data_IF_218083059355
#
_entry.id   IF_218083059355
#
_cell.length_a   1.000
_cell.length_b   1.000
_cell.length_c   1.000
_cell.angle_alpha   90.00
_cell.angle_beta   90.00
_cell.angle_gamma   90.00
#
_symmetry.space_group_name_H-M   'P 1'
#
loop_
_entity.id
_entity.type
_entity.pdbx_description
1 polymer ?
#
# COMPACT_ATOMS: atom_id res chain seq x y z
N UNK A 1 0.80 -28.23 -16.54
CA UNK A 1 -0.17 -27.10 -16.55
C UNK A 1 -1.15 -27.80 -16.39
N UNK A 2 -1.71 -28.51 -15.74
CA UNK A 2 -3.35 -28.80 -15.00
C UNK A 2 -3.12 -28.47 -13.26
N UNK A 3 -2.35 -28.14 -12.75
CA UNK A 3 -2.52 -27.76 -11.26
C UNK A 3 -3.04 -26.31 -11.13
N UNK A 4 -1.95 -25.30 -12.31
CA UNK A 4 -2.24 -24.01 -12.40
C UNK A 4 -3.44 -23.29 -12.60
N UNK A 5 -4.91 -24.42 -13.53
CA UNK A 5 -5.98 -23.96 -13.96
C UNK A 5 -6.88 -24.50 -12.45
N UNK A 6 -6.66 -25.56 -12.20
CA UNK A 6 -7.35 -25.78 -10.73
C UNK A 6 -7.74 -24.70 -9.62
N UNK A 7 -5.84 -24.46 -9.65
CA UNK A 7 -6.48 -23.08 -8.36
C UNK A 7 -6.67 -21.17 -9.31
N UNK A 8 -7.07 -21.61 -10.34
CA UNK A 8 -8.16 -20.30 -10.72
C UNK A 8 -8.69 -19.37 -9.82
N UNK A 9 -9.50 -19.90 -9.37
CA UNK A 9 -10.92 -19.27 -8.32
C UNK A 9 -9.97 -19.18 -6.83
N UNK A 10 -9.01 -19.59 -6.85
CA UNK A 10 -8.55 -19.64 -4.98
C UNK A 10 -7.60 -18.36 -5.17
N UNK A 11 -7.28 -17.99 -6.09
CA UNK A 11 -6.15 -16.72 -6.16
C UNK A 11 -6.78 -16.05 -5.49
N UNK A 12 -8.24 -15.08 -5.92
CA UNK A 12 -8.92 -13.85 -5.67
C UNK A 12 -9.21 -14.24 -4.37
N UNK A 13 -9.41 -15.49 -3.67
CA UNK A 13 -10.16 -15.74 -2.22
C UNK A 13 -9.16 -15.18 -1.39
N UNK A 14 -7.68 -15.88 -1.73
CA UNK A 14 -6.34 -15.57 -0.44
C UNK A 14 -6.60 -14.29 -0.33
N UNK A 15 -5.66 -12.89 -1.35
CA UNK A 15 -6.26 -11.63 -0.56
C UNK A 15 -7.71 -11.02 0.41
N UNK A 16 -9.01 -11.80 -0.25
CA UNK A 16 -10.02 -11.29 0.31
C UNK A 16 -10.13 -11.73 1.56
N UNK A 17 -9.91 -13.38 1.76
CA UNK A 17 -9.82 -13.81 3.18
C UNK A 17 -9.04 -13.43 4.01
N UNK A 18 -7.78 -12.91 3.64
CA UNK A 18 -6.59 -12.14 4.51
C UNK A 18 -7.24 -10.92 4.48
N UNK A 19 -7.70 -10.08 3.98
CA UNK A 19 -8.11 -8.54 4.09
C UNK A 19 -9.24 -9.00 5.25
N UNK A 20 -10.09 -9.55 4.45
CA UNK A 20 -11.37 -9.65 5.57
C UNK A 20 -11.14 -10.07 7.12
N UNK A 21 -9.94 -11.10 7.43
CA UNK A 21 -10.10 -11.34 8.87
C UNK A 21 -8.92 -10.51 9.47
N UNK A 22 -7.96 -9.56 8.62
CA UNK A 22 -7.16 -7.92 9.47
C UNK A 22 -7.73 -7.22 9.99
N UNK A 23 -8.98 -6.78 8.69
CA UNK A 23 -9.75 -6.15 8.98
C UNK A 23 -10.90 -6.00 10.39
N UNK A 24 -11.38 -7.42 10.34
CA UNK A 24 -12.33 -7.62 11.56
C UNK A 24 -11.25 -8.15 12.88
N UNK A 25 -9.94 -7.63 12.84
CA UNK A 25 -9.21 -8.52 14.12
C UNK A 25 -8.31 -7.20 14.23
N UNK A 26 -8.75 -5.70 13.53
CA UNK A 26 -7.42 -4.92 13.74
C UNK A 26 -7.79 -3.97 15.37
N UNK A 27 -8.66 -3.94 15.79
CA UNK A 27 -8.77 -3.34 17.02
C UNK A 27 -8.48 -4.93 18.37
N UNK A 28 -8.53 -5.88 18.19
CA UNK A 28 -7.98 -6.64 19.07
C UNK A 28 -7.15 -7.42 18.82
N UNK A 29 -6.24 -7.00 17.59
CA UNK A 29 -4.54 -6.63 17.34
C UNK A 29 -4.11 -5.89 18.08
N UNK A 30 -4.37 -4.18 17.85
CA UNK A 30 -4.05 -3.57 18.58
C UNK A 30 -4.25 -3.20 19.98
N UNK A 31 -5.46 -3.62 20.62
CA UNK A 31 -5.33 -4.00 21.82
C UNK A 31 -4.26 -4.98 22.48
N UNK A 32 -4.15 -6.39 21.63
CA UNK A 32 -3.49 -7.27 22.38
C UNK A 32 -1.95 -6.38 22.57
N UNK A 33 -1.35 -5.87 21.24
CA UNK A 33 0.29 -4.60 21.11
C UNK A 33 0.18 -4.43 22.22
N UNK A 34 -0.96 -3.07 22.87
CA UNK A 34 -0.74 -2.47 23.94
C UNK A 34 -0.83 -2.54 24.99
N UNK A 35 -1.92 -3.59 25.64
CA UNK A 35 -2.42 -4.45 26.63
C UNK A 35 -1.09 -5.08 27.81
N UNK A 36 -0.85 -4.55 28.64
CA UNK A 36 -0.13 -4.54 29.76
C UNK A 36 -0.22 -6.13 30.52
N UNK A 37 0.78 -7.08 30.14
CA UNK A 37 0.74 -8.34 30.91
C UNK A 37 1.86 -8.54 32.38
N UNK A 38 1.51 -9.54 32.94
CA UNK A 38 2.50 -10.04 33.97
C UNK A 38 3.45 -11.12 33.10
N UNK A 39 4.81 -10.87 33.61
CA UNK A 39 6.06 -11.64 33.19
C UNK A 39 6.93 -11.79 34.58
N UNK A 40 7.83 -13.16 34.33
CA UNK A 40 8.39 -13.03 35.00
C UNK A 40 9.72 -12.19 35.94
N UNK A 41 10.28 -11.20 34.87
CA UNK A 41 10.81 -9.87 35.42
C UNK A 41 10.28 -8.76 35.02
N UNK A 42 8.49 -9.00 35.86
CA UNK A 42 7.49 -7.67 35.64
C UNK A 42 6.67 -7.54 34.40
N UNK A 43 5.85 -6.23 34.72
CA UNK A 43 4.72 -5.96 33.56
C UNK A 43 5.40 -5.83 32.35
N UNK A 44 4.77 -6.17 31.05
CA UNK A 44 5.01 -5.89 29.71
C UNK A 44 4.16 -5.85 29.02
N UNK A 45 4.44 -4.94 28.03
CA UNK A 45 3.38 -5.12 26.77
C UNK A 45 4.23 -4.83 25.62
N UNK A 46 3.76 -5.85 24.59
CA UNK A 46 4.63 -5.84 23.28
C UNK A 46 4.87 -4.51 22.76
N UNK A 47 4.39 -3.56 22.48
CA UNK A 47 4.35 -2.00 21.86
C UNK A 47 5.68 -1.82 22.32
N UNK A 48 6.25 -2.45 23.41
CA UNK A 48 7.67 -1.90 23.96
C UNK A 48 8.86 -2.47 23.35
N UNK A 49 8.45 -3.93 22.98
CA UNK A 49 9.60 -4.28 21.68
C UNK A 49 9.54 -3.96 20.32
N UNK A 50 8.52 -3.72 19.96
CA UNK A 50 7.65 -2.70 18.53
C UNK A 50 9.30 -1.86 18.13
N UNK A 51 9.48 -1.22 18.80
CA UNK A 51 10.58 -0.20 17.70
C UNK A 51 11.68 -0.92 17.79
N UNK A 52 12.73 -1.76 18.53
CA UNK A 52 13.56 -2.73 18.18
C UNK A 52 13.36 -3.85 17.12
N UNK A 53 12.13 -4.29 17.27
CA UNK A 53 11.82 -5.29 16.46
C UNK A 53 11.96 -4.55 14.87
N UNK A 54 11.33 -2.83 14.77
CA UNK A 54 11.10 -2.56 13.64
C UNK A 54 12.25 -2.10 13.37
N UNK A 55 13.23 -1.10 13.97
CA UNK A 55 14.64 -1.19 13.21
C UNK A 55 15.68 -2.61 13.10
N UNK A 56 15.25 -3.45 13.85
CA UNK A 56 16.05 -5.19 13.63
C UNK A 56 15.66 -5.13 12.20
N UNK A 57 14.00 -5.05 11.69
CA UNK A 57 13.48 -5.82 10.36
C UNK A 57 13.93 -4.85 9.00
N UNK A 58 14.08 -3.55 9.64
CA UNK A 58 14.47 -2.63 8.41
C UNK A 58 15.86 -2.58 7.97
N UNK A 59 16.66 -2.98 8.84
CA UNK A 59 17.99 -3.10 9.08
C UNK A 59 18.61 -4.76 8.37
N UNK A 60 17.61 -5.79 8.81
CA UNK A 60 17.65 -6.99 7.88
C UNK A 60 17.10 -6.95 6.19
N UNK A 61 15.74 -5.57 6.26
CA UNK A 61 15.35 -5.53 4.44
C UNK A 61 16.57 -4.89 3.87
N UNK A 62 16.94 -3.89 4.43
CA UNK A 62 18.00 -2.62 3.84
C UNK A 62 19.53 -3.65 3.33
N UNK A 63 19.92 -4.83 4.33
CA UNK A 63 20.75 -5.60 3.98
C UNK A 63 20.23 -6.66 2.68
N UNK A 64 19.19 -7.27 2.71
CA UNK A 64 18.35 -7.92 1.94
C UNK A 64 18.06 -7.47 0.57
N UNK A 65 17.91 -5.89 0.68
CA UNK A 65 17.82 -4.65 -0.45
C UNK A 65 19.34 -4.75 -1.63
N UNK A 66 20.29 -4.45 -0.35
CA UNK A 66 21.47 -4.26 -0.59
C UNK A 66 21.80 -5.66 -1.54
N UNK A 67 21.94 -6.55 -0.82
CA UNK A 67 22.63 -7.86 -1.68
C UNK A 67 22.11 -8.56 -2.96
N UNK A 68 20.85 -8.00 -3.24
CA UNK A 68 20.19 -8.16 -4.87
C UNK A 68 20.04 -6.95 -5.32
N UNK A 69 20.38 -5.45 -4.77
CA UNK A 69 20.79 -4.66 -6.00
C UNK A 69 22.15 -4.94 -6.81
N UNK A 70 23.41 -5.50 -5.76
CA UNK A 70 24.39 -6.07 -6.61
C UNK A 70 24.30 -7.23 -7.51
N UNK A 71 23.45 -7.35 -7.46
CA UNK A 71 22.99 -8.96 -8.49
C UNK A 71 22.48 -8.49 -9.65
N UNK A 72 21.40 -7.04 -9.55
CA UNK A 72 20.52 -6.70 -10.09
C UNK A 72 21.74 -5.77 -11.53
N UNK A 73 20.98 -6.06 -12.78
CA UNK A 73 21.41 -5.25 -14.19
C UNK A 73 20.76 -4.21 -13.94
N UNK A 74 19.51 -3.55 -12.63
CA UNK A 74 18.60 -2.49 -12.71
C UNK A 74 19.25 -1.63 -11.46
N UNK A 75 20.41 -2.40 -10.98
CA UNK A 75 20.67 -1.76 -9.94
C UNK A 75 20.45 -0.53 -9.04
N UNK A 76 20.70 0.63 -9.72
CA UNK A 76 20.30 2.12 -9.21
C UNK A 76 19.01 2.61 -9.29
N UNK A 77 18.00 2.14 -10.61
CA UNK A 77 16.71 2.48 -9.86
C UNK A 77 16.24 1.38 -8.95
N UNK A 78 16.47 0.42 -8.71
CA UNK A 78 16.03 -0.52 -7.38
C UNK A 78 16.97 0.01 -5.84
N UNK A 79 18.37 0.61 -6.14
CA UNK A 79 18.69 1.43 -4.83
C UNK A 79 17.70 2.97 -4.80
N UNK A 80 17.66 3.32 -5.97
CA UNK A 80 16.47 4.64 -5.88
C UNK A 80 14.88 4.59 -5.62
N UNK A 81 14.41 3.23 -5.58
CA UNK A 81 13.33 2.63 -5.34
C UNK A 81 13.42 2.41 -3.94
N UNK A 82 14.44 1.48 -3.34
CA UNK A 82 14.49 1.57 -1.87
C UNK A 82 14.70 2.93 -1.23
N UNK A 83 15.39 3.43 -1.59
CA UNK A 83 15.99 4.49 -0.81
C UNK A 83 14.63 5.63 -0.77
N UNK A 84 13.79 5.71 -1.66
CA UNK A 84 12.38 6.71 -1.60
C UNK A 84 11.17 6.12 -0.59
N UNK A 85 11.58 4.57 -0.99
CA UNK A 85 10.77 3.77 0.06
C UNK A 85 11.12 4.54 2.05
N UNK A 86 12.35 4.23 1.76
CA UNK A 86 12.65 4.19 3.38
C UNK A 86 12.53 5.60 3.62
N UNK A 87 13.04 6.81 3.10
CA UNK A 87 12.56 8.43 3.18
C UNK A 87 11.24 8.52 3.08
N UNK A 88 10.49 7.67 2.52
CA UNK A 88 9.17 7.43 2.72
C UNK A 88 8.18 6.99 3.86
N UNK A 89 8.90 6.55 4.54
CA UNK A 89 8.53 5.32 5.63
C UNK A 89 9.17 6.50 6.82
N UNK A 90 10.16 6.96 6.49
CA UNK A 90 11.33 7.71 7.39
C UNK A 90 10.33 8.93 7.75
N UNK A 91 9.87 9.79 7.06
CA UNK A 91 9.08 11.20 6.95
C UNK A 91 7.58 10.68 8.01
N UNK A 92 6.97 9.19 7.01
CA UNK A 92 5.52 9.20 8.05
C UNK A 92 5.57 8.70 9.11
N UNK A 93 6.77 8.12 9.71
CA UNK A 93 7.04 7.69 10.95
C UNK A 93 7.24 9.19 11.55
N UNK A 94 8.05 10.07 11.03
CA UNK A 94 8.98 11.28 12.06
C UNK A 94 7.58 12.65 12.49
N UNK A 95 6.51 12.89 11.09
CA UNK A 95 5.80 13.40 11.03
C UNK A 95 4.03 13.00 11.14
N UNK A 96 3.48 11.92 10.83
CA UNK A 96 2.27 11.40 10.60
C UNK A 96 1.57 10.28 11.90
N UNK A 97 3.13 9.67 12.22
CA UNK A 97 2.26 8.89 12.98
C UNK A 97 2.19 9.63 14.51
N UNK A 98 1.08 9.18 14.82
CA UNK A 98 0.51 9.18 16.01
C UNK A 98 1.43 7.89 17.35
N UNK A 99 1.39 6.68 17.52
CA UNK A 99 1.80 5.90 18.03
C UNK A 99 2.33 4.78 17.12
N UNK A 100 2.90 3.85 18.25
CA UNK A 100 4.43 2.90 17.56
C UNK A 100 3.02 1.68 16.79
N UNK A 101 2.43 1.37 17.10
CA UNK A 101 1.14 0.20 16.44
C UNK A 101 0.73 0.95 15.39
N UNK A 102 1.06 2.12 14.52
CA UNK A 102 0.89 2.37 13.47
C UNK A 102 1.78 1.76 12.36
N UNK A 103 2.80 1.35 13.07
CA UNK A 103 4.23 0.32 12.48
C UNK A 103 3.46 -0.58 11.84
N UNK A 104 2.59 -1.50 12.08
CA UNK A 104 1.61 -2.38 11.43
C UNK A 104 1.51 -2.65 10.23
N UNK A 105 0.80 -1.07 9.87
CA UNK A 105 0.39 -1.27 8.38
C UNK A 105 1.45 -1.46 7.31
N UNK A 106 2.50 -1.16 7.83
CA UNK A 106 3.21 -1.46 6.58
C UNK A 106 3.65 -2.92 6.06
N UNK A 107 3.61 -3.60 7.44
CA UNK A 107 3.80 -5.26 7.07
C UNK A 107 2.45 -5.87 6.55
N UNK A 108 1.48 -5.22 7.09
CA UNK A 108 -0.04 -5.67 6.52
C UNK A 108 -0.57 -5.54 5.32
N UNK A 109 -0.10 -4.29 4.75
CA UNK A 109 -0.35 -3.66 3.45
C UNK A 109 0.40 -4.29 2.83
N UNK A 110 1.90 -4.69 2.69
CA UNK A 110 2.79 -5.48 2.01
C UNK A 110 2.36 -6.56 1.82
N UNK A 111 1.86 -7.34 2.78
CA UNK A 111 1.36 -8.93 2.92
C UNK A 111 0.07 -8.73 1.56
N UNK A 112 -1.16 -8.21 2.03
CA UNK A 112 -1.92 -7.65 1.02
C UNK A 112 -1.67 -7.74 -0.46
N UNK A 113 -0.99 -6.95 -0.68
CA UNK A 113 0.06 -6.18 -1.86
C UNK A 113 0.76 -7.51 -2.48
N UNK A 114 1.21 -8.36 -1.76
CA UNK A 114 2.05 -9.54 -2.14
C UNK A 114 0.82 -10.44 -2.71
N UNK A 115 -0.15 -10.61 -2.00
CA UNK A 115 -1.17 -11.60 -2.31
C UNK A 115 -2.17 -11.15 -3.54
N UNK A 116 -2.69 -10.05 -3.50
CA UNK A 116 -2.85 -9.17 -4.96
C UNK A 116 -1.99 -9.62 -5.89
N UNK A 117 -0.62 -9.15 -6.08
CA UNK A 117 0.19 -9.49 -7.15
C UNK A 117 0.30 -11.01 -7.30
N UNK A 118 0.34 -11.90 -6.65
CA UNK A 118 0.39 -13.31 -6.73
C UNK A 118 -1.16 -13.41 -7.48
N UNK A 119 -2.18 -13.33 -7.44
CA UNK A 119 -3.23 -13.05 -7.95
C UNK A 119 -3.64 -12.99 -9.17
N UNK A 120 -2.68 -11.75 -9.62
CA UNK A 120 -3.09 -11.10 -10.77
C UNK A 120 -2.32 -11.18 -12.21
N UNK A 121 -0.60 -11.55 -11.53
CA UNK A 121 0.18 -11.42 -11.99
C UNK A 121 1.36 -12.76 -11.48
N UNK A 122 0.73 -14.22 -11.03
CA UNK A 122 1.80 -15.01 -10.44
C UNK A 122 3.13 -15.52 -11.03
N UNK A 123 3.03 -15.04 -12.30
CA UNK A 123 4.13 -15.13 -13.10
C UNK A 123 5.32 -14.17 -13.63
N UNK A 124 4.96 -13.34 -12.79
CA UNK A 124 5.91 -11.99 -12.86
C UNK A 124 6.19 -11.32 -14.02
N UNK A 125 4.93 -11.19 -14.59
CA UNK A 125 5.71 -11.36 -16.20
C UNK A 125 5.04 -9.96 -16.82
N UNK A 126 3.68 -9.32 -15.90
CA UNK A 126 3.41 -8.15 -16.61
C UNK A 126 3.50 -6.96 -15.76
N UNK A 127 4.16 -7.15 -14.44
CA UNK A 127 4.23 -6.37 -13.57
C UNK A 127 3.41 -5.37 -13.04
N UNK A 128 1.63 -5.14 -12.96
CA UNK A 128 0.71 -4.14 -12.97
C UNK A 128 0.95 -3.45 -11.90
N UNK A 129 2.12 -3.39 -11.01
CA UNK A 129 2.48 -2.63 -10.09
C UNK A 129 1.19 -1.26 -9.52
N UNK A 130 1.05 -0.31 -10.25
CA UNK A 130 -0.02 0.57 -10.60
C UNK A 130 -1.39 0.51 -10.07
N UNK A 131 -1.94 -1.06 -10.54
CA UNK A 131 -3.34 -1.58 -10.04
C UNK A 131 -3.02 -2.19 -8.58
N UNK A 132 -2.35 -3.03 -8.60
CA UNK A 132 -1.79 -3.85 -7.03
C UNK A 132 -1.30 -2.23 -5.94
N UNK A 133 -1.19 -1.37 -6.26
CA UNK A 133 -1.31 -0.16 -5.25
C UNK A 133 -2.26 0.10 -5.34
N UNK A 134 -3.25 0.33 -6.57
CA UNK A 134 -4.79 1.21 -6.11
C UNK A 134 -5.45 -0.03 -5.71
N UNK A 135 -5.76 -1.08 -5.67
CA UNK A 135 -6.44 -2.11 -4.83
C UNK A 135 -6.11 -2.14 -3.82
N UNK A 136 -4.65 -2.14 -3.12
CA UNK A 136 -4.45 -2.17 -1.79
C UNK A 136 -4.82 -0.79 -1.18
N UNK A 137 -4.49 -0.04 -1.27
CA UNK A 137 -4.52 1.31 -0.81
C UNK A 137 -5.97 1.72 -0.99
N UNK A 138 -6.97 0.68 -1.63
CA UNK A 138 -8.45 1.25 -1.75
C UNK A 138 -9.02 0.70 -0.23
N UNK A 139 -8.50 -0.65 0.07
CA UNK A 139 -9.17 -1.33 0.88
C UNK A 139 -8.35 -1.04 2.06
N UNK A 140 -7.26 -0.74 1.90
CA UNK A 140 -6.48 0.27 3.30
C UNK A 140 -7.11 1.38 3.83
N UNK A 141 -7.94 2.35 2.87
CA UNK A 141 -8.64 2.96 3.04
C UNK A 141 -10.37 2.45 3.60
N UNK A 142 -10.81 1.56 3.16
CA UNK A 142 -11.91 0.67 3.55
C UNK A 142 -11.64 0.51 4.99
N UNK A 143 -10.44 0.24 5.17
CA UNK A 143 -10.35 -0.51 6.61
C UNK A 143 -9.97 0.93 7.63
N UNK A 144 -9.69 1.67 7.28
CA UNK A 144 -9.36 2.75 8.08
C UNK A 144 -11.44 3.56 8.50
N UNK A 145 -12.02 3.35 7.45
CA UNK A 145 -13.32 3.38 7.49
C UNK A 145 -14.03 2.73 8.21
N UNK A 146 -13.84 1.46 8.69
CA UNK A 146 -14.80 0.47 9.06
C UNK A 146 -14.04 0.91 10.42
N UNK A 147 -12.45 1.21 10.77
CA UNK A 147 -12.04 1.82 12.44
C UNK A 147 -12.75 2.66 12.83
N UNK A 148 -13.01 4.06 11.73
CA UNK A 148 -13.62 5.01 12.14
C UNK A 148 -15.29 4.95 12.77
N UNK A 149 -15.47 4.00 11.56
CA UNK A 149 -17.54 3.90 11.80
C UNK A 149 -17.70 3.35 12.94
N UNK A 150 -17.16 2.03 13.01
CA UNK A 150 -17.64 0.66 13.77
C UNK A 150 -16.36 0.24 14.74
N UNK A 151 -15.18 0.28 14.48
CA UNK A 151 -14.57 -0.63 15.62
C UNK A 151 -13.38 0.30 16.62
N UNK A 152 -12.98 1.61 16.03
CA UNK A 152 -12.70 2.83 16.99
C UNK A 152 -13.65 3.90 17.90
N UNK A 153 -15.05 3.78 18.67
CA UNK A 153 -16.14 4.90 18.29
C UNK A 153 -15.66 5.65 19.74
N UNK A 154 -14.51 5.22 20.10
CA UNK A 154 -14.61 5.90 21.61
C UNK A 154 -13.44 6.64 21.75
N UNK A 155 -12.46 6.71 20.53
CA UNK A 155 -10.65 7.46 20.74
C UNK A 155 -10.42 7.64 18.99
N UNK A 156 -11.40 7.53 18.03
CA UNK A 156 -11.16 7.89 16.88
C UNK A 156 -11.84 9.47 16.31
N UNK A 157 -11.25 10.54 16.51
CA UNK A 157 -11.98 11.67 16.26
C UNK A 157 -11.59 12.28 14.85
N UNK A 158 -11.19 11.02 13.74
CA UNK A 158 -10.97 11.50 12.63
C UNK A 158 -10.75 10.48 11.99
N UNK A 159 -11.76 10.42 10.38
CA UNK A 159 -11.35 9.23 9.89
C UNK A 159 -9.66 9.58 9.11
N UNK A 160 -8.74 8.40 9.66
CA UNK A 160 -7.62 8.56 9.69
C UNK A 160 -6.80 8.88 8.16
N UNK A 161 -6.33 9.89 7.68
CA UNK A 161 -5.24 9.81 6.42
C UNK A 161 -4.31 9.92 6.40
N UNK A 162 -3.80 9.87 7.52
CA UNK A 162 -1.93 9.05 7.97
C UNK A 162 -2.16 7.49 7.95
N UNK A 163 -3.02 7.18 8.18
CA UNK A 163 -2.68 5.72 8.36
C UNK A 163 -3.17 4.85 6.80
N UNK A 164 -3.82 5.76 6.15
CA UNK A 164 -4.18 5.58 4.27
C UNK A 164 -3.25 5.76 3.50
N UNK A 165 -2.33 6.63 4.10
CA UNK A 165 -1.20 6.91 3.37
C UNK A 165 0.09 5.72 3.47
N UNK A 166 0.22 5.30 5.09
CA UNK A 166 0.84 4.38 5.79
C UNK A 166 0.43 2.99 5.07
N UNK A 167 -1.15 2.85 4.85
CA UNK A 167 -1.39 1.85 4.00
C UNK A 167 -0.88 1.63 2.62
N UNK A 168 -0.93 2.53 1.64
CA UNK A 168 -0.38 3.13 0.37
C UNK A 168 1.69 2.38 0.32
N UNK A 169 2.00 2.81 1.28
CA UNK A 169 3.32 2.82 1.71
C UNK A 169 3.67 1.40 2.20
N UNK A 170 2.80 0.60 2.60
CA UNK A 170 3.30 -0.84 2.89
C UNK A 170 3.10 -1.43 1.66
N UNK A 171 1.92 -1.31 0.72
CA UNK A 171 1.58 -2.00 -0.62
C UNK A 171 2.49 -1.54 -1.69
N UNK A 172 3.48 -0.15 -1.71
CA UNK A 172 5.03 0.11 -2.33
C UNK A 172 5.57 -1.22 -1.65
N UNK A 173 6.10 -1.38 -0.36
CA UNK A 173 6.98 -2.32 -0.13
C UNK A 173 6.60 -3.53 -0.38
N UNK A 174 5.27 -3.74 -0.87
CA UNK A 174 4.70 -5.62 -1.07
C UNK A 174 5.18 -5.52 -2.78
N UNK A 175 4.99 -4.80 -3.32
CA UNK A 175 4.95 -4.00 -4.71
C UNK A 175 6.72 -4.79 -5.09
N UNK A 176 7.37 -3.71 -4.34
CA UNK A 176 8.97 -3.72 -4.25
C UNK A 176 9.75 -5.94 -3.80
N UNK A 177 8.79 -5.87 -3.15
CA UNK A 177 9.66 -7.26 -2.47
C UNK A 177 9.17 -8.27 -3.48
N UNK A 178 7.73 -7.98 -4.07
CA UNK A 178 7.15 -8.96 -5.30
C UNK A 178 7.88 -8.93 -6.72
N UNK A 179 8.13 -8.18 -7.05
CA UNK A 179 8.60 -8.18 -7.97
C UNK A 179 10.36 -7.97 -8.11
N UNK A 180 11.32 -7.87 -7.56
CA UNK A 180 12.50 -7.99 -7.61
C UNK A 180 12.79 -9.05 -7.55
N UNK A 181 12.53 -10.55 -7.65
CA UNK A 181 13.07 -12.11 -8.11
C UNK A 181 12.32 -11.74 -9.25
N UNK A 182 11.74 -11.17 -9.89
CA UNK A 182 11.12 -11.19 -11.67
C UNK A 182 12.24 -12.04 -12.05
N UNK A 183 12.33 -12.85 -13.01
CA UNK A 183 13.17 -13.38 -13.80
C UNK A 183 13.37 -12.14 -14.64
N UNK A 184 14.78 -11.89 -14.87
CA UNK A 184 15.13 -11.08 -15.95
C UNK A 184 14.63 -12.00 -17.55
N UNK A 185 13.48 -11.35 -17.76
CA UNK A 185 12.45 -12.14 -18.90
C UNK A 185 12.13 -11.08 -19.78
N UNK A 186 11.28 -11.45 -20.91
CA UNK A 186 10.61 -10.54 -21.96
C UNK A 186 9.30 -10.25 -20.95
N UNK A 187 9.65 -9.36 -20.10
CA UNK A 187 8.64 -8.44 -19.33
C UNK A 187 7.46 -8.18 -20.82
N UNK A 188 6.20 -8.52 -20.64
CA UNK A 188 5.26 -8.65 -21.71
C UNK A 188 4.56 -7.14 -21.21
N UNK A 189 5.29 -5.67 -21.52
CA UNK A 189 4.36 -4.80 -20.85
C UNK A 189 3.15 -4.89 -22.21
N UNK A 190 2.21 -5.14 -21.15
CA UNK A 190 0.49 -5.07 -21.79
C UNK A 190 0.31 -3.77 -21.18
N UNK A 191 0.62 -2.73 -21.66
CA UNK A 191 0.44 -1.27 -21.56
C UNK A 191 0.03 -0.33 -20.29
N UNK A 192 1.04 0.02 -19.68
CA UNK A 192 1.81 0.51 -18.78
C UNK A 192 0.82 1.71 -17.94
N UNK A 193 -0.41 1.87 -18.71
CA UNK A 193 -1.65 3.00 -18.28
C UNK A 193 -2.35 2.29 -16.96
N UNK A 194 -3.04 3.36 -16.37
CA UNK A 194 -3.50 2.92 -15.61
C UNK A 194 -4.63 2.34 -15.94
N UNK A 195 -5.36 0.94 -15.51
CA UNK A 195 -5.88 0.25 -16.37
C UNK A 195 -7.56 1.33 -16.13
N UNK A 196 -8.31 1.28 -17.55
CA UNK A 196 -9.55 1.70 -17.87
C UNK A 196 -10.12 1.67 -16.11
N UNK A 197 -10.45 0.80 -15.74
CA UNK A 197 -11.31 -0.13 -14.88
C UNK A 197 -11.00 1.00 -13.52
N UNK A 198 -9.73 0.93 -12.89
CA UNK A 198 -9.35 1.75 -11.95
C UNK A 198 -9.26 3.07 -11.72
N UNK A 199 -8.89 3.64 -13.23
CA UNK A 199 -9.38 5.05 -13.60
C UNK A 199 -11.16 5.28 -13.56
N UNK A 200 -11.73 4.21 -13.61
CA UNK A 200 -13.10 4.75 -13.67
C UNK A 200 -13.56 4.68 -12.21
N UNK A 201 -13.10 3.63 -11.66
CA UNK A 201 -13.36 3.42 -10.29
C UNK A 201 -12.90 4.65 -9.22
N UNK A 202 -11.28 5.49 -9.34
CA UNK A 202 -11.30 6.59 -9.27
C UNK A 202 -12.50 7.56 -9.25
N UNK A 203 -12.57 7.88 -10.49
CA UNK A 203 -13.43 8.86 -11.05
C UNK A 203 -14.84 8.82 -10.06
N UNK A 204 -15.19 7.33 -10.02
CA UNK A 204 -16.55 7.07 -9.43
C UNK A 204 -16.75 7.49 -8.42
N UNK A 205 -15.53 7.04 -7.45
CA UNK A 205 -15.53 7.35 -5.80
C UNK A 205 -15.42 9.07 -5.77
N UNK A 206 -14.63 9.49 -6.45
CA UNK A 206 -14.32 11.19 -6.68
C UNK A 206 -15.64 11.76 -6.94
N UNK A 207 -16.81 11.27 -7.72
CA UNK A 207 -18.06 11.80 -7.75
C UNK A 207 -18.95 11.60 -6.79
N UNK A 208 -18.55 10.32 -6.26
CA UNK A 208 -19.29 10.08 -5.15
C UNK A 208 -19.50 11.02 -3.94
N UNK A 209 -18.24 10.90 -3.14
CA UNK A 209 -17.66 12.09 -2.55
C UNK A 209 -17.90 13.29 -3.00
N UNK A 210 -17.90 13.64 -4.03
CA UNK A 210 -18.04 15.40 -4.88
C UNK A 210 -19.83 15.47 -4.74
N UNK A 211 -20.91 14.30 -4.57
CA UNK A 211 -22.34 14.20 -4.85
C UNK A 211 -22.51 14.41 -2.90
N UNK A 212 -21.66 13.43 -1.95
CA UNK A 212 -21.75 13.72 -0.77
C UNK A 212 -21.92 15.38 -0.25
N UNK A 213 -20.65 15.41 -0.60
CA UNK A 213 -20.15 16.65 -0.26
C UNK A 213 -20.95 17.87 -0.80
N UNK A 214 -21.68 18.43 -1.99
CA UNK A 214 -22.38 19.25 -2.59
C UNK A 214 -24.30 19.17 -2.06
N UNK A 215 -24.15 17.77 -1.59
CA UNK A 215 -25.66 17.20 -1.06
C UNK A 215 -25.37 17.69 0.29
N UNK A 216 -24.50 18.36 1.28
CA UNK A 216 -24.02 18.45 2.67
C UNK A 216 -24.48 17.26 3.16
N UNK A 217 -24.42 15.69 2.78
CA UNK A 217 -24.26 14.52 3.29
C UNK A 217 -22.97 14.36 3.62
N UNK A 218 -21.82 14.37 3.18
CA UNK A 218 -20.47 14.02 3.49
C UNK A 218 -20.17 15.66 4.13
N UNK A 219 -19.89 15.87 5.09
CA UNK A 219 -18.93 16.84 5.95
C UNK A 219 -18.09 16.55 6.60
N UNK A 220 -16.88 17.81 6.56
CA UNK A 220 -15.56 17.62 6.64
C UNK A 220 -15.48 17.80 8.29
N UNK A 221 -16.10 19.25 8.76
CA UNK A 221 -15.77 20.07 10.12
C UNK A 221 -17.38 20.03 10.50
N UNK A 222 -17.84 18.94 11.90
CA UNK A 222 -18.60 19.37 12.58
C UNK A 222 -19.08 20.92 13.45
N UNK A 223 -20.14 21.07 13.46
CA UNK A 223 -20.35 22.08 14.12
C UNK A 223 -20.64 22.10 15.58
N UNK A 224 -20.74 21.02 15.87
CA UNK A 224 -20.41 20.45 17.82
C UNK A 224 -20.41 18.94 17.44
N UNK A 225 -20.01 18.54 18.98
CA UNK A 225 -19.30 16.87 18.62
C UNK A 225 -20.52 15.79 18.27
N UNK A 226 -19.56 15.18 17.19
CA UNK A 226 -20.21 14.13 16.43
C UNK A 226 -20.07 12.66 17.16
N UNK A 227 -21.37 12.03 17.43
CA UNK A 227 -21.17 10.99 18.56
C UNK A 227 -20.03 9.86 17.68
N UNK A 228 -19.71 8.60 18.63
CA UNK A 228 -19.44 7.99 17.60
C UNK A 228 -20.20 7.04 16.49
N UNK A 229 -19.28 7.06 15.29
CA UNK A 229 -19.54 6.24 14.26
C UNK A 229 -19.33 6.93 12.97
N UNK A 230 -19.22 8.90 13.22
CA UNK A 230 -19.53 9.79 12.34
C UNK A 230 -20.98 10.50 12.32
N UNK A 231 -21.42 9.64 12.55
CA UNK A 231 -23.09 9.78 11.96
C UNK A 231 -24.36 11.36 12.75
N UNK A 232 -24.56 11.97 12.11
CA UNK A 232 -25.22 12.89 13.07
C UNK A 232 -26.79 13.55 12.43
N UNK A 233 -27.68 13.47 12.58
CA UNK A 233 -29.11 13.97 12.24
C UNK A 233 -28.99 15.80 12.19
N UNK A 234 -29.44 16.58 11.47
CA UNK A 234 -29.47 17.95 11.69
C UNK A 234 -30.42 18.22 12.30
N UNK A 235 -30.76 19.41 11.96
CA UNK A 235 -32.56 19.93 12.95
C UNK A 235 -33.72 19.34 11.98
N UNK A 236 -33.54 19.02 10.26
CA UNK A 236 -34.57 18.72 9.70
C UNK A 236 -34.51 17.20 9.16
N UNK A 237 -33.72 16.53 10.29
CA UNK A 237 -33.96 15.23 10.30
C UNK A 237 -32.94 14.42 9.50
N UNK A 238 -32.00 15.37 8.74
CA UNK A 238 -31.63 14.64 7.80
C UNK A 238 -30.32 13.61 8.31
N UNK A 239 -29.68 12.58 8.20
CA UNK A 239 -28.59 12.18 8.09
C UNK A 239 -27.68 12.58 7.57
N UNK A 240 -26.48 12.89 8.45
CA UNK A 240 -25.38 13.50 7.32
C UNK A 240 -23.77 12.35 8.30
N UNK A 241 -23.14 12.42 7.58
CA UNK A 241 -21.64 11.78 7.99
C UNK A 241 -20.73 12.99 8.06
N UNK A 242 -20.02 12.74 8.88
CA UNK A 242 -18.97 13.45 9.48
C UNK A 242 -17.54 12.77 9.04
N UNK A 243 -16.18 13.22 7.96
CA UNK A 243 -14.74 12.58 8.30
C UNK A 243 -13.73 13.23 9.86
N UNK A 244 -14.65 13.92 10.28
CA UNK A 244 -13.99 14.19 11.87
C UNK A 244 -15.29 14.43 12.87
N UNK A 245 -15.31 13.82 13.82
CA UNK A 245 -15.61 13.94 15.52
C UNK A 245 -15.81 15.35 15.91
N UNK A 246 -14.82 15.71 15.91
CA UNK A 246 -14.31 17.06 16.64
C UNK A 246 -13.91 17.74 15.56
N UNK A 247 -14.03 19.26 15.79
CA UNK A 247 -13.32 20.30 14.37
C UNK A 247 -11.97 20.75 14.87
N UNK A 248 -10.88 20.64 14.07
CA UNK A 248 -9.73 21.16 14.09
C UNK A 248 -8.67 20.24 14.19
N UNK A 249 -9.35 18.65 14.02
CA UNK A 249 -8.66 17.29 13.66
C UNK A 249 -7.84 17.46 12.46
N UNK A 250 -8.08 18.14 11.23
CA UNK A 250 -7.50 17.95 10.03
C UNK A 250 -6.37 19.04 10.15
N UNK A 251 -5.14 18.83 8.76
CA UNK A 251 -4.00 19.56 9.02
C UNK A 251 -3.82 20.55 10.13
N UNK A 252 -3.83 19.87 10.95
CA UNK A 252 -3.22 20.51 11.93
C UNK A 252 -2.19 19.67 12.80
N UNK A 253 -1.33 20.22 13.92
CA UNK A 253 -0.30 19.15 14.55
C UNK A 253 -0.74 18.64 16.20
N UNK A 254 -0.87 18.18 16.28
CA UNK A 254 -1.41 17.68 17.37
C UNK A 254 -0.90 16.56 18.62
N UNK A 255 -0.39 16.43 19.91
CA UNK A 255 0.06 15.70 20.36
C UNK A 255 0.12 13.95 20.12
N UNK A 256 1.33 14.03 20.08
CA UNK A 256 1.75 12.34 19.86
C UNK A 256 1.96 11.49 20.61
N UNK A 257 1.92 9.98 21.08
CA UNK A 257 2.63 9.04 22.12
C UNK A 257 4.13 9.03 21.04
N UNK A 258 4.55 8.85 20.01
CA UNK A 258 5.43 8.62 19.54
C UNK A 258 6.55 9.38 19.47
N UNK A 259 6.77 10.68 18.99
CA UNK A 259 7.74 11.49 18.57
C UNK A 259 6.74 13.13 19.07
N UNK A 260 6.35 13.18 20.00
CA UNK A 260 5.60 14.38 20.92
C UNK A 260 4.44 14.99 20.22
N UNK A 261 4.98 15.06 19.19
CA UNK A 261 3.63 15.56 17.90
C UNK A 261 3.48 14.69 16.56
N UNK A 262 2.60 14.88 15.87
CA UNK A 262 2.15 14.31 14.71
C UNK A 262 0.93 15.37 13.93
N UNK A 263 1.37 15.58 12.49
CA UNK A 263 0.42 16.30 11.83
C UNK A 263 -0.34 15.25 11.14
N UNK A 264 -1.82 15.70 11.46
CA UNK A 264 -3.28 14.67 11.13
C UNK A 264 -3.56 15.50 9.68
N UNK A 265 -3.13 14.45 8.73
CA UNK A 265 -3.68 15.06 7.32
C UNK A 265 -5.08 15.28 7.04
N UNK A 266 -5.66 16.38 6.23
CA UNK A 266 -6.84 16.62 5.79
C UNK A 266 -7.09 15.43 4.70
N UNK A 267 -8.21 15.71 4.22
CA UNK A 267 -8.88 14.76 3.19
C UNK A 267 -7.74 15.28 2.00
N UNK A 268 -7.96 16.84 1.70
CA UNK A 268 -7.18 17.32 0.55
C UNK A 268 -5.80 16.88 0.47
N UNK A 269 -4.53 17.30 1.50
CA UNK A 269 -3.62 16.73 2.07
C UNK A 269 -3.26 15.71 1.52
N UNK A 270 -3.99 14.96 2.43
CA UNK A 270 -3.79 13.35 2.58
C UNK A 270 -3.99 12.73 1.22
N UNK A 271 -5.26 13.07 0.14
CA UNK A 271 -5.30 12.51 -1.04
C UNK A 271 -4.37 13.26 -2.40
N UNK A 272 -3.66 13.88 -1.75
CA UNK A 272 -2.70 14.71 -2.78
C UNK A 272 -1.44 13.98 -2.46
N UNK A 273 -0.95 13.63 -1.16
CA UNK A 273 0.03 13.21 -0.68
C UNK A 273 -0.02 11.61 -1.19
N UNK A 274 -0.98 10.94 -1.08
CA UNK A 274 -1.33 10.20 -1.33
C UNK A 274 -0.98 9.89 -3.62
N UNK A 275 -1.73 10.49 -3.74
CA UNK A 275 -1.56 10.98 -5.36
C UNK A 275 0.15 10.82 -5.98
N UNK A 276 0.43 11.60 -5.24
CA UNK A 276 2.13 12.07 -5.37
C UNK A 276 2.80 11.07 -4.99
N UNK A 277 3.12 10.04 -3.49
CA UNK A 277 3.41 8.77 -3.33
C UNK A 277 3.54 7.49 -4.16
N UNK A 278 2.18 7.58 -4.41
CA UNK A 278 1.34 6.21 -5.36
C UNK A 278 2.26 6.38 -6.80
N UNK A 279 1.88 7.45 -7.31
CA UNK A 279 2.51 7.80 -8.85
C UNK A 279 4.20 7.99 -8.71
N UNK A 280 4.91 7.97 -7.62
CA UNK A 280 6.15 7.83 -7.61
C UNK A 280 6.72 6.50 -7.44
N UNK A 281 5.79 5.45 -6.79
CA UNK A 281 6.35 4.18 -6.72
C UNK A 281 5.70 3.35 -7.68
N UNK A 282 5.02 3.84 -8.51
CA UNK A 282 4.21 3.29 -10.00
C UNK A 282 5.31 3.23 -10.66
N UNK A 283 6.23 4.77 -10.83
CA UNK A 283 7.03 4.83 -12.17
C UNK A 283 8.32 4.36 -11.91
N UNK A 284 8.69 3.80 -10.44
CA UNK A 284 9.81 3.16 -10.03
C UNK A 284 9.73 1.98 -9.93
N UNK A 285 8.99 1.00 -9.72
CA UNK A 285 8.03 -0.46 -10.03
C UNK A 285 8.38 -0.46 -11.34
N UNK A 286 7.81 0.25 -12.24
CA UNK A 286 7.60 0.24 -13.72
C UNK A 286 9.06 -0.34 -14.45
N UNK A 287 9.40 -1.49 -14.71
CA UNK A 287 10.48 -1.76 -15.90
C UNK A 287 10.63 -0.89 -17.08
N UNK A 288 11.23 -0.19 -17.49
CA UNK A 288 11.40 0.18 -18.80
C UNK A 288 11.72 -0.80 -19.76
N UNK A 289 11.25 -1.42 -20.79
CA UNK A 289 11.56 -1.98 -21.93
C UNK A 289 12.72 -1.37 -22.07
N UNK A 290 13.89 -2.35 -21.86
CA UNK A 290 15.03 -1.56 -22.84
C UNK A 290 14.66 -2.28 -24.20
N UNK A 291 14.19 -1.76 -24.92
CA UNK A 291 14.38 -2.00 -26.55
C UNK A 291 15.69 -2.62 -26.66
N UNK A 292 15.33 -3.76 -26.89
CA UNK A 292 16.55 -5.09 -27.02
C UNK A 292 17.18 -4.27 -28.55
N UNK A 293 18.41 -3.60 -28.29
CA UNK A 293 18.81 -2.91 -29.27
C UNK A 293 19.20 -3.73 -30.52
N UNK A 294 18.16 -3.78 -31.56
CA UNK A 294 18.11 -4.68 -32.52
C UNK A 294 19.17 -4.39 -33.79
N UNK A 295 20.14 -2.99 -33.63
CA UNK A 295 21.42 -2.21 -34.36
C UNK A 295 22.94 -3.50 -33.49
N UNK A 296 22.82 -4.38 -32.76
CA UNK A 296 24.36 -4.89 -32.98
C UNK A 296 24.40 -5.40 -34.49
N UNK A 297 25.48 -4.65 -35.50
CA UNK A 297 25.61 -5.07 -36.06
C UNK A 297 26.18 -6.59 -36.19
N UNK A 298 25.06 -7.67 -37.18
CA UNK A 298 25.66 -9.00 -36.87
C UNK A 298 27.37 -8.88 -37.35
N UNK A 299 28.48 -9.34 -36.78
CA UNK A 299 29.58 -9.79 -37.34
C UNK A 299 29.08 -10.01 -38.96
N UNK A 300 29.75 -9.20 -39.63
CA UNK A 300 29.89 -9.57 -41.44
C UNK A 300 30.64 -10.33 -41.55
N UNK A 301 30.54 -11.39 -41.68
CA UNK A 301 31.20 -12.73 -41.65
C UNK A 301 30.91 -14.14 -41.31
N UNK A 302 29.47 -14.33 -40.86
CA UNK A 302 28.44 -15.52 -40.82
C UNK A 302 28.08 -15.68 -41.84
N UNK A 303 29.02 -16.31 -42.57
CA UNK A 303 28.92 -16.79 -43.99
C UNK A 303 27.74 -18.01 -43.82
N UNK A 304 26.35 -18.18 -44.05
CA UNK A 304 25.11 -19.32 -44.13
C UNK A 304 25.68 -20.22 -45.13
N UNK A 305 26.88 -20.94 -44.37
CA UNK A 305 27.16 -22.55 -44.87
C UNK A 305 25.45 -23.19 -44.55
N UNK A 306 24.41 -22.82 -45.46
CA UNK A 306 23.39 -23.69 -45.69
C UNK A 306 24.08 -25.11 -46.70
N UNK A 307 24.26 -25.94 -45.75
CA UNK A 307 24.65 -27.32 -46.54
C UNK A 307 23.29 -27.49 -46.47
N UNK A 308 22.59 -28.12 -47.99
CA UNK A 308 22.05 -29.29 -48.56
C UNK A 308 22.28 -30.35 -47.82
N UNK A 309 21.61 -30.85 -47.26
CA UNK A 309 21.29 -32.47 -46.86
C UNK A 309 20.00 -33.06 -48.06
N UNK A 310 21.11 -33.34 -48.81
CA UNK A 310 20.67 -34.71 -50.22
C UNK A 310 19.63 -35.73 -49.39
N UNK A 311 18.41 -35.66 -49.56
CA UNK A 311 17.45 -36.83 -49.29
C UNK A 311 18.06 -37.88 -50.27
N UNK A 312 18.78 -38.40 -49.97
CA UNK A 312 19.16 -40.02 -50.43
C UNK A 312 20.23 -41.08 -49.85
N UNK A 313 19.40 -42.22 -48.74
CA UNK A 313 19.62 -43.06 -48.25
C UNK A 313 18.61 -43.82 -47.02
#
# INVERSE_FOLDING_TARGET
MKLAALLGPWRLWAPITYFAIVSAAHLEFSLWLVAWRPSAFGSYSFSQAVPALAAASLVALACWAVSGMRRSREGLREAFAWAAWFATVWLADRFLTYSINEMAHYPEYALLAILIARAIDPARTAQPSGRILFWTSLLGAIDELVQYVWLTPGYGNYYDFNDCLANLVGAALGVLIYYRAAPPGDVRDRGHGFARRETLAAVALLVAVAIGVGAGRLQLTPATEVPPGGLLRDGDGQLNFYLQRTAGQYDAHHPGQRHGEYYALGPASGLALMFVAGSLFQALACRRKRHAVTGWPRPAGAKNSVGSMDPRG
#
